data_IF_681935676759
#
_entry.id   IF_681935676759
#
_cell.length_a   1.000
_cell.length_b   1.000
_cell.length_c   1.000
_cell.angle_alpha   90.00
_cell.angle_beta   90.00
_cell.angle_gamma   90.00
#
_symmetry.space_group_name_H-M   'P 1'
#
loop_
_entity.id
_entity.type
_entity.pdbx_description
1 polymer ?
#
# COMPACT_ATOMS: atom_id res chain seq x y z
N UNK A 1 13.64 17.07 1.54
CA UNK A 1 12.63 16.62 1.63
C UNK A 1 12.10 16.27 0.18
N UNK A 2 11.94 14.75 0.13
CA UNK A 2 11.42 14.00 -1.24
C UNK A 2 9.88 14.75 -1.38
N UNK A 3 10.00 15.30 -2.84
CA UNK A 3 8.24 15.58 -3.51
C UNK A 3 7.19 14.38 -2.39
N UNK A 4 7.59 13.16 -2.62
CA UNK A 4 6.61 11.77 -2.38
C UNK A 4 6.29 11.88 -0.52
N UNK A 5 7.10 12.68 -0.03
CA UNK A 5 6.55 12.50 1.79
C UNK A 5 5.69 13.74 1.76
N UNK A 6 5.51 15.09 0.95
CA UNK A 6 4.33 16.18 0.57
C UNK A 6 3.09 15.62 0.53
N UNK A 7 3.08 14.79 -0.52
CA UNK A 7 1.89 14.14 -1.75
C UNK A 7 1.38 13.07 0.07
N UNK A 8 1.90 12.38 0.12
CA UNK A 8 1.29 11.21 1.06
C UNK A 8 1.24 11.80 2.16
N UNK A 9 1.60 13.25 2.82
CA UNK A 9 1.22 13.70 4.02
C UNK A 9 -0.17 14.36 3.49
N UNK A 10 -0.04 14.83 3.29
CA UNK A 10 -1.41 16.12 2.18
C UNK A 10 -2.59 14.81 2.06
N UNK A 11 -2.43 13.52 1.58
CA UNK A 11 -3.04 12.74 1.15
C UNK A 11 -3.31 12.47 2.59
N UNK A 12 -2.56 11.97 3.87
CA UNK A 12 -3.01 11.20 5.16
C UNK A 12 -3.84 11.99 5.86
N UNK A 13 -3.68 13.51 5.32
CA UNK A 13 -4.34 14.49 6.26
C UNK A 13 -5.84 14.97 6.11
N UNK A 14 -5.78 14.97 4.58
CA UNK A 14 -7.14 15.02 3.75
C UNK A 14 -8.01 13.85 3.99
N UNK A 15 -7.66 12.40 4.06
CA UNK A 15 -8.46 11.16 4.75
C UNK A 15 -9.43 11.22 5.97
N UNK A 16 -8.27 11.84 6.60
CA UNK A 16 -8.52 11.65 8.43
C UNK A 16 -10.05 13.12 8.53
N UNK A 17 -9.52 13.98 7.23
CA UNK A 17 -10.55 15.23 7.66
C UNK A 17 -12.08 14.40 6.68
N UNK A 18 -11.68 13.35 6.03
CA UNK A 18 -12.99 13.18 4.84
C UNK A 18 -13.86 12.29 5.86
N UNK A 19 -14.78 12.54 6.42
CA UNK A 19 -15.60 11.94 7.03
C UNK A 19 -16.93 10.63 6.21
N UNK A 20 -16.35 10.21 5.11
CA UNK A 20 -16.91 10.25 3.44
C UNK A 20 -16.43 8.41 3.98
N UNK A 21 -18.42 7.92 3.86
CA UNK A 21 -18.76 6.45 4.23
C UNK A 21 -17.14 4.98 3.58
N UNK A 22 -16.86 4.77 4.82
CA UNK A 22 -16.34 3.59 4.82
C UNK A 22 -16.26 2.70 3.41
N UNK A 23 -16.02 3.19 1.98
CA UNK A 23 -15.93 2.29 0.74
C UNK A 23 -14.87 1.13 1.25
N UNK A 24 -14.55 -0.08 0.46
CA UNK A 24 -13.22 -0.75 0.56
C UNK A 24 -12.04 -0.57 -0.01
N UNK A 25 -12.24 0.35 -0.68
CA UNK A 25 -11.43 1.57 -1.38
C UNK A 25 -11.18 2.72 -0.50
N UNK A 26 -11.68 3.32 0.36
CA UNK A 26 -11.20 4.89 1.69
C UNK A 26 -10.20 3.76 2.49
N UNK A 27 -10.90 2.22 2.49
CA UNK A 27 -10.65 1.71 4.06
C UNK A 27 -8.77 1.19 2.85
N UNK A 28 -8.69 0.54 2.30
CA UNK A 28 -7.73 0.30 1.34
C UNK A 28 -6.26 1.55 1.77
N UNK A 29 -6.72 2.45 1.09
CA UNK A 29 -5.79 3.79 1.56
C UNK A 29 -5.55 4.37 2.81
N UNK A 30 -6.31 4.19 3.27
CA UNK A 30 -6.02 4.98 4.42
C UNK A 30 -5.21 3.70 5.46
N UNK A 31 -5.32 1.67 5.39
CA UNK A 31 -4.61 1.20 5.53
C UNK A 31 -3.21 1.63 5.11
N UNK A 32 -3.15 1.66 3.87
CA UNK A 32 -1.59 1.73 2.98
C UNK A 32 -0.47 2.59 3.73
N UNK A 33 -1.63 4.11 3.75
CA UNK A 33 -0.62 5.24 4.36
C UNK A 33 -0.53 5.24 5.93
N UNK A 34 -1.64 4.75 6.45
CA UNK A 34 -1.62 4.38 7.68
C UNK A 34 -0.02 3.43 8.61
N UNK A 35 -0.08 2.40 7.79
CA UNK A 35 1.12 1.52 7.92
C UNK A 35 2.57 1.99 7.38
N UNK A 36 2.53 2.75 6.07
CA UNK A 36 3.69 3.62 5.55
C UNK A 36 4.46 4.40 6.48
N UNK A 37 3.61 5.26 7.18
CA UNK A 37 3.70 6.19 8.06
C UNK A 37 4.29 5.63 9.57
N UNK A 38 3.76 4.66 9.64
CA UNK A 38 3.87 3.61 11.34
C UNK A 38 5.37 2.85 11.18
N UNK A 39 5.75 2.97 9.77
CA UNK A 39 7.04 2.40 9.56
C UNK A 39 8.31 3.41 9.34
N UNK A 40 7.89 4.07 8.80
CA UNK A 40 8.74 5.35 8.34
C UNK A 40 8.97 6.35 10.05
N UNK A 41 8.02 6.51 10.56
CA UNK A 41 8.25 7.19 11.89
C UNK A 41 8.46 6.03 13.16
N UNK A 42 9.05 4.86 12.83
CA UNK A 42 9.34 4.10 13.91
C UNK A 42 7.98 4.16 14.77
N UNK A 43 6.62 4.06 14.32
CA UNK A 43 5.78 4.16 15.12
C UNK A 43 4.92 2.71 15.03
N UNK A 44 5.14 2.27 13.82
CA UNK A 44 5.22 0.87 13.50
C UNK A 44 6.04 0.17 14.88
N UNK A 45 5.09 -0.84 15.43
CA UNK A 45 6.27 -1.17 16.19
C UNK A 45 7.77 -1.96 15.78
N UNK A 46 8.39 -1.60 15.66
CA UNK A 46 9.71 -1.83 15.73
C UNK A 46 9.99 -1.40 17.43
N UNK A 47 9.68 -1.91 18.07
CA UNK A 47 9.34 -2.22 19.10
C UNK A 47 10.88 -3.33 19.25
N UNK A 48 12.37 -2.52 19.50
CA UNK A 48 13.31 -3.16 19.86
C UNK A 48 12.95 -4.54 20.52
N UNK A 49 13.12 -5.79 19.77
CA UNK A 49 12.62 -6.85 20.00
C UNK A 49 13.51 -6.91 21.47
N UNK A 50 13.13 -7.23 22.41
CA UNK A 50 13.91 -7.46 23.76
C UNK A 50 13.68 -8.67 24.25
N UNK A 51 12.10 -9.29 24.18
CA UNK A 51 11.25 -10.14 24.34
C UNK A 51 10.28 -10.90 23.25
N UNK A 52 10.45 -10.61 22.10
CA UNK A 52 9.41 -11.21 21.34
C UNK A 52 10.04 -12.85 20.85
N UNK A 53 9.09 -13.73 20.72
CA UNK A 53 9.48 -15.00 20.26
C UNK A 53 9.68 -15.48 19.08
N UNK A 54 9.21 -14.02 18.22
CA UNK A 54 9.13 -14.45 16.14
C UNK A 54 10.35 -13.88 15.68
N UNK A 55 10.61 -14.10 14.13
CA UNK A 55 11.50 -13.56 13.67
C UNK A 55 10.77 -12.63 12.75
N UNK A 56 12.10 -11.39 12.50
CA UNK A 56 11.44 -10.49 10.99
C UNK A 56 11.99 -11.24 9.74
N UNK A 57 11.38 -10.82 9.05
CA UNK A 57 11.96 -11.04 7.54
C UNK A 57 11.68 -9.56 6.28
N UNK A 58 12.10 -10.19 5.95
CA UNK A 58 11.89 -8.86 4.69
C UNK A 58 11.94 -9.51 3.14
N UNK A 59 11.12 -8.60 2.54
CA UNK A 59 10.89 -9.29 1.18
C UNK A 59 10.78 -8.08 0.26
N UNK A 60 11.26 -8.43 -0.91
CA UNK A 60 11.25 -7.42 -2.09
C UNK A 60 9.87 -7.24 -2.55
N UNK A 61 9.82 -6.75 -4.04
CA UNK A 61 9.21 -6.30 -4.28
C UNK A 61 7.55 -7.34 -4.96
N UNK A 62 6.55 -7.13 -4.70
CA UNK A 62 5.50 -8.26 -4.93
C UNK A 62 5.05 -7.79 -6.13
N UNK A 63 4.21 -7.36 -6.50
CA UNK A 63 4.06 -6.73 -8.05
C UNK A 63 3.11 -7.69 -8.18
N UNK A 64 1.94 -8.12 -7.49
CA UNK A 64 0.83 -9.37 -7.35
C UNK A 64 1.11 -10.83 -7.67
N UNK A 65 2.54 -10.94 -7.26
CA UNK A 65 2.91 -12.16 -6.86
C UNK A 65 3.09 -13.09 -5.68
N UNK A 66 1.70 -13.00 -5.19
CA UNK A 66 0.76 -13.61 -3.72
C UNK A 66 1.60 -14.98 -3.64
N UNK A 67 1.42 -15.74 -4.93
CA UNK A 67 1.69 -16.95 -4.67
C UNK A 67 2.75 -17.70 -3.99
N UNK A 68 3.85 -16.71 -5.28
CA UNK A 68 5.31 -17.03 -4.65
C UNK A 68 5.42 -16.51 -3.44
N UNK A 69 4.99 -15.41 -2.90
CA UNK A 69 5.14 -14.89 -1.45
C UNK A 69 4.55 -16.01 -0.29
N UNK A 70 3.56 -16.30 -0.76
CA UNK A 70 3.21 -17.59 0.37
C UNK A 70 3.91 -19.08 0.02
N UNK A 71 4.67 -19.41 -0.65
CA UNK A 71 5.48 -20.49 -1.37
C UNK A 71 6.75 -20.08 -0.69
N UNK A 72 7.33 -19.07 -0.78
CA UNK A 72 8.47 -18.99 0.19
C UNK A 72 8.34 -18.47 1.93
N UNK A 73 7.04 -17.96 2.25
CA UNK A 73 6.70 -18.34 3.75
C UNK A 73 6.30 -19.93 4.19
N UNK A 74 5.51 -20.24 3.56
CA UNK A 74 5.64 -21.81 3.93
C UNK A 74 7.54 -22.82 3.73
N UNK A 75 8.56 -22.08 3.34
CA UNK A 75 9.84 -23.13 2.66
C UNK A 75 10.02 -22.26 4.05
N UNK A 76 10.31 -20.85 4.81
CA UNK A 76 10.68 -20.51 5.85
C UNK A 76 10.22 -21.21 7.06
N UNK A 77 8.93 -21.51 6.96
CA UNK A 77 8.20 -21.88 7.99
C UNK A 77 7.80 -20.70 8.77
N UNK A 78 7.45 -19.65 7.66
CA UNK A 78 6.51 -19.01 8.82
C UNK A 78 5.33 -18.88 9.65
N UNK A 79 5.73 -18.15 10.43
CA UNK A 79 4.37 -18.09 11.68
C UNK A 79 3.90 -16.90 12.09
N UNK A 80 2.36 -17.00 11.39
CA UNK A 80 1.79 -15.46 11.33
C UNK A 80 1.67 -15.41 12.79
N UNK A 81 1.64 -16.25 13.98
CA UNK A 81 1.04 -15.39 15.10
C UNK A 81 2.33 -14.44 15.94
N UNK A 82 3.33 -15.43 15.54
CA UNK A 82 4.83 -14.43 15.87
C UNK A 82 5.63 -13.68 15.18
N UNK A 83 6.12 -14.36 13.72
CA UNK A 83 6.89 -13.29 13.23
C UNK A 83 6.23 -12.87 12.00
N UNK A 84 7.19 -11.99 11.46
CA UNK A 84 6.89 -10.32 11.25
C UNK A 84 7.14 -10.30 9.64
N UNK A 85 6.42 -10.07 8.85
CA UNK A 85 6.86 -9.64 7.14
C UNK A 85 7.28 -8.09 6.94
N UNK A 86 8.18 -7.76 6.83
CA UNK A 86 8.78 -6.09 6.44
C UNK A 86 8.89 -6.46 4.61
N UNK A 87 7.98 -5.32 4.06
CA UNK A 87 7.91 -5.72 2.31
C UNK A 87 8.34 -3.99 1.90
N UNK A 88 9.39 -4.19 0.85
CA UNK A 88 9.87 -2.61 0.38
C UNK A 88 8.79 -1.90 -0.16
N UNK A 89 7.70 -2.48 -0.70
CA UNK A 89 6.65 -1.79 -1.11
C UNK A 89 6.44 -2.56 -2.44
N UNK A 90 5.86 -1.91 -3.85
CA UNK A 90 5.57 -2.21 -4.94
C UNK A 90 4.61 -3.43 -4.80
N UNK A 91 3.33 -3.61 -4.40
CA UNK A 91 2.83 -4.56 -3.96
C UNK A 91 1.78 -4.91 -5.27
N UNK A 92 1.35 -3.92 -6.28
CA UNK A 92 0.39 -4.40 -6.95
C UNK A 92 1.11 -4.15 -8.12
N UNK A 93 0.29 -4.51 -9.34
CA UNK A 93 0.91 -4.27 -11.04
C UNK A 93 1.63 -5.38 -11.42
N UNK A 94 2.00 -5.75 -12.54
CA UNK A 94 2.57 -6.65 -13.75
C UNK A 94 2.10 -8.32 -13.36
N UNK A 95 2.02 -8.49 -11.98
CA UNK A 95 2.04 -9.89 -11.92
C UNK A 95 0.33 -10.01 -11.79
N UNK A 96 0.20 -11.82 -11.60
CA UNK A 96 -1.38 -12.53 -11.85
C UNK A 96 -2.48 -11.82 -10.60
N UNK A 97 -1.90 -11.36 -9.76
CA UNK A 97 -3.09 -11.38 -8.79
C UNK A 97 -2.56 -9.79 -7.61
N UNK A 98 -2.54 -8.77 -8.21
CA UNK A 98 -2.81 -7.37 -7.77
C UNK A 98 -3.50 -7.27 -6.43
N UNK A 99 -4.99 -7.81 -6.45
CA UNK A 99 -5.96 -7.87 -5.62
C UNK A 99 -5.37 -8.86 -4.23
N UNK A 100 -5.20 -9.63 -4.60
CA UNK A 100 -4.15 -10.72 -3.21
C UNK A 100 -3.94 -9.84 -2.75
N UNK A 101 -2.43 -8.90 -3.17
CA UNK A 101 -1.52 -8.13 -2.73
C UNK A 101 -2.02 -7.26 -1.93
N UNK A 102 -3.49 -6.95 -1.73
CA UNK A 102 -3.62 -5.79 -1.27
C UNK A 102 -4.81 -6.42 0.05
N UNK A 103 -5.05 -7.83 -0.06
CA UNK A 103 -5.65 -8.46 1.35
C UNK A 103 -4.26 -8.65 2.22
N UNK A 104 -2.66 -8.29 1.98
CA UNK A 104 -1.89 -8.39 2.80
C UNK A 104 -2.28 -7.19 3.93
N UNK A 105 -2.53 -6.21 2.94
CA UNK A 105 -3.05 -4.99 4.30
C UNK A 105 -3.43 -5.23 4.91
N UNK A 106 -4.34 -6.24 5.57
CA UNK A 106 -5.58 -6.50 6.14
C UNK A 106 -4.63 -7.44 7.28
N UNK A 107 -3.36 -7.43 7.07
CA UNK A 107 -2.63 -9.16 8.05
C UNK A 107 -1.72 -8.12 8.68
N UNK A 108 -1.99 -8.42 10.23
CA UNK A 108 -1.24 -8.09 11.48
C UNK A 108 0.26 -8.25 11.45
N UNK A 109 0.61 -9.12 10.57
CA UNK A 109 2.28 -9.77 10.40
C UNK A 109 2.64 -8.43 9.35
N UNK A 110 2.00 -8.28 8.38
CA UNK A 110 2.69 -7.66 7.21
C UNK A 110 3.02 -5.98 7.41
N UNK A 111 3.86 -5.67 7.50
CA UNK A 111 4.38 -4.36 7.22
C UNK A 111 5.04 -3.96 5.92
N UNK A 112 4.52 -2.90 5.19
CA UNK A 112 5.18 -3.07 3.87
C UNK A 112 5.43 -1.34 4.29
N UNK A 113 6.01 -0.75 3.40
CA UNK A 113 6.56 0.44 2.68
C UNK A 113 5.88 1.04 1.46
N UNK A 114 5.90 2.48 1.39
CA UNK A 114 5.41 2.95 -0.09
C UNK A 114 6.32 2.83 -0.93
N UNK A 115 5.84 1.77 -2.00
CA UNK A 115 7.11 1.91 -3.61
C UNK A 115 6.28 2.93 -4.23
N UNK A 116 6.67 3.11 -5.64
CA UNK A 116 6.51 3.86 -6.30
C UNK A 116 5.02 3.09 -6.96
N UNK A 117 5.21 2.07 -7.39
CA UNK A 117 3.70 1.19 -7.79
C UNK A 117 2.54 1.77 -6.69
N UNK A 118 2.99 1.76 -5.71
CA UNK A 118 2.07 1.93 -4.59
C UNK A 118 1.44 3.40 -4.95
N UNK A 119 2.05 4.59 -5.10
CA UNK A 119 2.04 5.48 -5.18
C UNK A 119 1.29 6.40 -6.30
N UNK A 120 1.87 4.85 -7.63
CA UNK A 120 0.93 5.34 -8.81
C UNK A 120 -1.01 4.52 -8.79
N UNK A 121 -0.91 3.82 -8.03
CA UNK A 121 -2.49 3.13 -7.65
C UNK A 121 -3.09 4.12 -7.02
N UNK A 122 -2.53 4.50 -5.55
CA UNK A 122 -3.00 5.79 -4.54
C UNK A 122 -3.51 6.81 -5.40
N UNK A 123 -2.67 7.64 -6.16
CA UNK A 123 -3.45 8.47 -7.51
C UNK A 123 -4.72 8.55 -7.91
N UNK A 124 -4.96 7.06 -8.46
CA UNK A 124 -5.79 6.36 -9.73
C UNK A 124 -6.60 6.37 -8.40
N UNK A 125 -6.88 5.43 -7.39
CA UNK A 125 -8.05 5.38 -6.19
C UNK A 125 -8.46 6.77 -5.89
N UNK A 126 -8.02 7.70 -5.87
CA UNK A 126 -8.48 9.03 -5.22
C UNK A 126 -9.21 9.76 -6.14
N UNK A 127 -9.03 9.45 -7.68
CA UNK A 127 -9.33 10.11 -8.60
C UNK A 127 -11.09 9.30 -8.67
N UNK A 128 -11.26 7.82 -8.34
CA UNK A 128 -12.51 6.91 -8.36
C UNK A 128 -12.86 7.51 -6.98
N UNK A 129 -12.26 7.93 -5.92
CA UNK A 129 -13.15 8.55 -4.60
C UNK A 129 -13.65 9.93 -4.79
N UNK A 130 -13.56 10.53 -6.09
CA UNK A 130 -13.72 12.00 -6.57
C UNK A 130 -12.97 12.88 -5.40
N UNK A 131 -11.77 12.73 -4.55
CA UNK A 131 -11.04 13.11 -4.01
C UNK A 131 -10.28 14.30 -5.04
N UNK A 132 -9.78 13.80 -5.78
CA UNK A 132 -9.12 14.62 -7.01
C UNK A 132 -9.64 15.87 -6.76
N UNK A 133 -10.44 16.62 -7.52
CA UNK A 133 -10.72 18.06 -7.44
C UNK A 133 -10.53 18.95 -6.06
N UNK A 134 -10.57 18.00 -4.63
CA UNK A 134 -10.00 18.56 -3.35
C UNK A 134 -9.08 19.13 -3.60
N UNK A 135 -7.84 18.66 -4.50
CA UNK A 135 -6.52 18.68 -4.29
C UNK A 135 -5.79 19.75 -4.93
N UNK A 136 -4.58 20.41 -4.31
CA UNK A 136 -3.82 21.77 -5.07
C UNK A 136 -3.47 21.28 -6.38
N UNK A 137 -3.26 22.67 -7.06
CA UNK A 137 -3.16 22.38 -8.68
C UNK A 137 -1.52 21.55 -9.24
N UNK A 138 -1.05 21.81 -8.31
CA UNK A 138 0.02 21.15 -8.26
C UNK A 138 0.29 19.37 -7.91
N UNK A 139 -0.39 19.11 -6.79
CA UNK A 139 -0.85 17.73 -6.84
C UNK A 139 -2.08 17.05 -7.63
N UNK A 140 -3.05 17.52 -8.43
CA UNK A 140 -3.65 17.35 -9.65
C UNK A 140 -2.71 17.03 -10.70
N UNK A 141 -2.08 18.11 -11.22
CA UNK A 141 -0.77 17.40 -12.30
C UNK A 141 0.07 16.14 -12.05
N UNK A 142 0.18 16.41 -10.54
CA UNK A 142 1.30 14.88 -10.16
C UNK A 142 0.67 13.63 -10.33
N UNK A 143 -0.56 13.69 -9.89
CA UNK A 143 -1.91 12.45 -9.79
C UNK A 143 -2.13 12.08 -11.22
N UNK A 144 -2.37 13.01 -12.31
CA UNK A 144 -2.49 12.82 -13.29
C UNK A 144 -1.16 11.76 -14.07
N UNK A 145 0.36 12.41 -13.64
CA UNK A 145 1.27 11.80 -14.70
C UNK A 145 1.42 10.24 -14.02
N UNK A 146 1.21 10.39 -12.00
CA UNK A 146 0.69 8.78 -11.61
C UNK A 146 -0.48 8.21 -12.76
N UNK A 147 -1.45 8.76 -12.45
CA UNK A 147 -2.58 8.07 -12.89
C UNK A 147 -1.63 7.64 -14.81
N UNK A 148 -1.73 7.80 -15.59
CA UNK A 148 -1.16 7.97 -16.55
C UNK A 148 -0.40 6.64 -16.49
N UNK A 149 0.88 6.95 -15.61
CA UNK A 149 1.82 5.67 -15.88
C UNK A 149 1.54 4.46 -14.98
N UNK A 150 0.24 4.43 -14.02
CA UNK A 150 -0.49 2.91 -13.64
C UNK A 150 -0.67 2.37 -14.86
N UNK A 151 -1.83 2.86 -15.32
CA UNK A 151 -2.42 2.23 -16.44
C UNK A 151 -1.16 2.01 -17.78
N UNK A 152 -0.60 2.27 -17.75
CA UNK A 152 0.84 2.00 -18.82
C UNK A 152 1.52 0.79 -18.28
N UNK A 153 1.38 0.34 -16.98
CA UNK A 153 2.43 -0.22 -16.29
C UNK A 153 1.58 -2.31 -16.22
N UNK A 154 0.21 -2.26 -16.86
CA UNK A 154 -0.67 -3.07 -16.34
C UNK A 154 -1.92 -3.15 -15.36
N UNK A 155 -2.05 -1.49 -15.39
CA UNK A 155 -2.97 -1.29 -13.88
C UNK A 155 -4.48 -1.52 -14.21
N UNK A 156 -4.32 -2.57 -15.50
CA UNK A 156 -6.07 -2.67 -16.35
C UNK A 156 -6.97 -3.53 -15.14
N UNK A 157 -5.99 -4.09 -14.16
CA UNK A 157 -6.90 -5.15 -13.39
C UNK A 157 -7.81 -4.03 -11.87
N UNK A 158 -7.35 -2.59 -12.32
CA UNK A 158 -8.36 -1.93 -11.14
C UNK A 158 -9.69 -1.59 -12.28
N UNK A 159 -10.26 -1.89 -13.26
CA UNK A 159 -11.27 -1.96 -13.30
C UNK A 159 -12.32 -3.43 -13.04
N UNK A 160 -11.30 -4.68 -12.92
CA UNK A 160 -12.10 -5.58 -11.89
C UNK A 160 -12.49 -5.57 -11.04
N UNK A 161 -11.75 -4.16 -10.22
CA UNK A 161 -12.25 -3.91 -8.77
C UNK A 161 -13.62 -3.06 -8.89
N UNK A 162 -13.56 -2.07 -9.90
CA UNK A 162 -14.86 -1.49 -10.00
C UNK A 162 -15.70 -1.53 -11.07
N UNK A 163 -16.03 -2.69 -11.79
CA UNK A 163 -16.92 -3.05 -12.02
C UNK A 163 -17.97 -4.22 -11.71
N UNK A 164 -18.18 -3.46 -10.38
CA UNK A 164 -19.27 -3.76 -9.72
C UNK A 164 -20.49 -2.89 -9.28
#
# INVERSE_FOLDING_TARGET
MSTYSRYEKALSNRMRSSNTDATPLSLFIRNKIARHEANIHGLAPVAACRACKGRDFIVGDLHGCVGYLDTLMRHVGFDTSTDRLFSVGDLADRGPDSPGSLELLKQPWFYPVMGNHDAMLLAVLMEYAGLWPKLSAVDQARAEVYASAFFGNGGNWLDILFAR
#
